data_IF_013019148585
#
_entry.id   IF_013019148585
#
_cell.length_a   1.000
_cell.length_b   1.000
_cell.length_c   1.000
_cell.angle_alpha   90.00
_cell.angle_beta   90.00
_cell.angle_gamma   90.00
#
_symmetry.space_group_name_H-M   'P 1'
#
loop_
_entity.id
_entity.type
_entity.pdbx_description
1 polymer ?
#
# COMPACT_ATOMS: atom_id res chain seq x y z
N UNK A 1 41.42 -3.89 -1.72
CA UNK A 1 39.91 -3.75 -1.48
C UNK A 1 38.95 -3.49 -2.76
N UNK A 2 38.48 -4.17 -3.03
CA UNK A 2 37.60 -3.92 -4.59
C UNK A 2 36.23 -2.57 -3.65
N UNK A 3 35.97 -1.54 -4.36
CA UNK A 3 34.99 -0.82 -4.13
C UNK A 3 33.83 -1.22 -4.67
N UNK A 4 32.81 -1.38 -3.59
CA UNK A 4 31.59 -2.15 -4.01
C UNK A 4 30.80 -0.80 -4.30
N UNK A 5 30.23 -0.66 -5.45
CA UNK A 5 29.03 0.56 -5.42
C UNK A 5 27.90 -0.02 -4.96
N UNK A 6 26.50 0.57 -4.40
CA UNK A 6 25.79 0.17 -3.81
C UNK A 6 24.89 1.60 -4.04
N UNK A 7 23.20 1.23 -4.92
CA UNK A 7 22.79 2.35 -5.09
C UNK A 7 20.76 1.70 -4.31
N UNK A 8 20.27 2.66 -4.13
CA UNK A 8 18.78 2.34 -3.55
C UNK A 8 17.89 3.32 -3.99
N UNK A 9 16.59 3.54 -4.63
CA UNK A 9 15.66 4.84 -5.28
C UNK A 9 14.66 4.31 -4.11
N UNK A 10 13.80 5.48 -4.23
CA UNK A 10 12.59 5.97 -3.57
C UNK A 10 11.79 6.86 -4.57
N UNK A 11 9.92 6.41 -4.08
CA UNK A 11 8.99 7.56 -4.61
C UNK A 11 8.65 7.94 -4.11
N UNK A 12 7.75 9.07 -4.65
CA UNK A 12 6.80 10.09 -3.70
C UNK A 12 5.86 9.01 -3.97
N UNK A 13 4.85 9.81 -3.22
CA UNK A 13 3.15 8.83 -2.69
C UNK A 13 2.73 9.44 -4.24
N UNK A 14 3.02 10.27 -4.76
CA UNK A 14 2.25 10.54 -6.27
C UNK A 14 2.78 9.00 -7.19
N UNK A 15 3.48 8.94 -7.07
CA UNK A 15 4.11 7.76 -7.71
C UNK A 15 2.91 6.36 -7.95
N UNK A 16 2.43 6.30 -9.44
CA UNK A 16 1.42 4.92 -9.44
C UNK A 16 1.65 3.59 -8.05
N UNK A 17 2.43 3.16 -8.17
CA UNK A 17 2.78 2.10 -7.22
C UNK A 17 2.87 2.52 -5.68
N UNK A 18 2.79 3.40 -5.45
CA UNK A 18 2.57 4.34 -4.15
C UNK A 18 1.17 4.40 -4.32
N UNK A 19 0.44 5.20 -4.91
CA UNK A 19 -1.28 5.49 -5.31
C UNK A 19 -1.68 4.15 -4.91
N UNK A 20 -1.24 3.07 -5.39
CA UNK A 20 -2.37 1.84 -5.36
C UNK A 20 -1.75 1.02 -3.92
N UNK A 21 -0.81 0.91 -3.48
CA UNK A 21 0.02 0.66 -2.08
C UNK A 21 -1.43 1.56 -1.31
N UNK A 22 -1.49 2.94 -0.70
CA UNK A 22 -1.93 3.68 -0.47
C UNK A 22 -3.72 3.47 -0.60
N UNK A 23 -4.11 3.25 -1.80
CA UNK A 23 -5.74 2.57 -2.02
C UNK A 23 -5.60 1.33 -1.05
N UNK A 24 -4.79 0.28 -1.21
CA UNK A 24 -5.06 -0.86 -0.51
C UNK A 24 -4.89 -1.09 0.85
N UNK A 25 -3.76 0.20 1.38
CA UNK A 25 -3.89 0.29 2.77
C UNK A 25 -5.09 0.75 3.47
N UNK A 26 -5.55 1.55 2.88
CA UNK A 26 -6.73 2.62 2.91
C UNK A 26 -7.72 1.90 3.38
N UNK A 27 -8.09 0.84 2.13
CA UNK A 27 -9.65 -0.07 2.36
C UNK A 27 -9.04 -1.42 3.33
N UNK A 28 -7.85 -1.40 3.70
CA UNK A 28 -7.31 -2.14 4.87
C UNK A 28 -7.99 -1.60 6.20
N UNK A 29 -7.51 -0.51 6.30
CA UNK A 29 -7.56 0.44 7.50
C UNK A 29 -9.11 0.40 7.49
N UNK A 30 -10.32 1.31 6.48
CA UNK A 30 -11.80 1.42 6.76
C UNK A 30 -12.04 0.12 7.25
N UNK A 31 -11.65 -1.10 6.89
CA UNK A 31 -12.30 -2.80 6.98
C UNK A 31 -12.25 -2.88 8.01
N UNK A 32 -10.76 -2.99 8.95
CA UNK A 32 -10.56 -3.51 10.15
C UNK A 32 -10.92 -2.42 11.12
N UNK A 33 -11.33 -0.88 11.15
CA UNK A 33 -11.95 0.00 12.12
C UNK A 33 -13.06 -0.72 12.35
N UNK A 34 -13.76 -1.42 11.79
CA UNK A 34 -15.23 -1.86 12.03
C UNK A 34 -15.34 -3.22 12.17
N UNK A 35 -14.33 -3.99 11.36
CA UNK A 35 -14.51 -5.75 11.33
C UNK A 35 -13.29 -5.95 11.93
N UNK A 36 -12.85 -6.20 13.03
CA UNK A 36 -11.26 -6.79 13.52
C UNK A 36 -11.29 -7.90 13.36
N UNK A 37 -12.07 -8.90 12.36
CA UNK A 37 -11.62 -10.45 12.37
C UNK A 37 -12.07 -10.47 10.71
N UNK A 38 -11.83 -9.57 9.76
CA UNK A 38 -11.95 -9.67 8.71
C UNK A 38 -10.95 -9.86 7.68
N UNK A 39 -11.00 -10.84 6.71
CA UNK A 39 -9.98 -11.37 5.97
C UNK A 39 -9.99 -10.46 4.60
N UNK A 40 -8.82 -9.63 4.05
CA UNK A 40 -8.49 -8.47 3.37
C UNK A 40 -7.43 -8.70 2.17
N UNK A 41 -8.18 -9.54 1.17
CA UNK A 41 -6.65 -9.64 0.23
C UNK A 41 -6.99 -8.19 -0.43
N UNK A 42 -6.32 -7.01 -0.67
CA UNK A 42 -7.07 -6.47 -1.81
C UNK A 42 -5.89 -6.13 -2.52
N UNK A 43 -6.03 -5.36 -4.18
CA UNK A 43 -4.97 -5.39 -4.85
C UNK A 43 -5.38 -4.17 -5.77
N UNK A 44 -4.44 -3.66 -6.15
CA UNK A 44 -5.13 -2.34 -6.66
C UNK A 44 -4.00 -1.93 -7.94
N UNK A 45 -4.88 -1.69 -9.05
CA UNK A 45 -4.02 -0.70 -10.64
C UNK A 45 -4.44 0.29 -10.83
N UNK A 46 -3.59 0.90 -11.62
CA UNK A 46 -3.34 2.50 -11.81
C UNK A 46 -3.22 2.73 -12.98
N UNK A 47 -4.03 3.37 -13.86
CA UNK A 47 -3.41 4.24 -15.14
C UNK A 47 -4.34 5.75 -15.24
N UNK A 48 -3.23 6.29 -16.25
CA UNK A 48 -4.27 7.60 -16.48
C UNK A 48 -5.37 7.59 -16.73
N UNK A 49 -6.77 8.42 -15.70
CA UNK A 49 -7.67 8.56 -15.86
C UNK A 49 -8.48 6.96 -14.89
N UNK A 50 -8.15 6.11 -14.33
CA UNK A 50 -8.64 4.98 -14.10
C UNK A 50 -8.04 4.37 -12.89
N UNK A 51 -8.47 3.83 -11.83
CA UNK A 51 -8.41 3.11 -10.85
C UNK A 51 -9.29 1.64 -10.87
N UNK A 52 -8.75 0.51 -10.62
CA UNK A 52 -9.25 -0.37 -10.41
C UNK A 52 -8.68 -1.47 -9.37
N UNK A 53 -10.09 -1.46 -8.29
CA UNK A 53 -9.50 -2.20 -6.87
C UNK A 53 -10.40 -3.98 -7.08
N UNK A 54 -9.15 -4.80 -6.87
CA UNK A 54 -9.49 -5.95 -6.83
C UNK A 54 -9.21 -6.75 -5.85
N UNK A 55 -9.63 -7.60 -6.03
CA UNK A 55 -9.11 -9.04 -4.65
C UNK A 55 -10.46 -9.41 -4.20
N UNK A 56 -9.82 -10.27 -2.75
CA UNK A 56 -10.81 -11.25 -2.00
C UNK A 56 -11.15 -11.21 -0.84
N UNK A 57 -12.24 -10.33 -0.56
CA UNK A 57 -12.76 -9.57 1.08
C UNK A 57 -13.77 -10.41 1.95
N UNK A 58 -13.62 -10.95 2.93
CA UNK A 58 -14.46 -11.12 3.60
C UNK A 58 -14.36 -10.51 4.77
N UNK A 59 -16.12 -9.92 5.16
CA UNK A 59 -16.34 -8.85 6.05
C UNK A 59 -17.39 -8.84 6.41
N UNK A 60 -17.51 -8.79 7.93
CA UNK A 60 -19.29 -8.68 8.05
C UNK A 60 -19.89 -6.67 8.30
N UNK A 61 -19.12 -5.76 7.15
CA UNK A 61 -18.93 -4.74 7.34
C UNK A 61 -19.44 -4.27 5.99
N UNK A 62 -19.79 -2.91 5.75
CA UNK A 62 -19.50 -2.20 4.21
C UNK A 62 -18.99 -1.12 4.37
N UNK A 63 -18.06 -1.26 2.94
CA UNK A 63 -17.58 0.00 2.94
C UNK A 63 -17.27 0.24 1.66
N UNK A 64 -17.44 1.61 1.32
CA UNK A 64 -17.34 2.12 -0.19
C UNK A 64 -16.35 2.27 -0.94
N UNK A 65 -15.80 1.31 -0.82
CA UNK A 65 -14.60 1.26 -1.75
C UNK A 65 -13.79 2.25 -3.09
N UNK A 66 -15.10 2.75 -3.69
CA UNK A 66 -14.83 3.88 -4.33
C UNK A 66 -14.36 5.39 -3.60
N UNK A 67 -14.96 5.57 -2.97
CA UNK A 67 -15.46 6.26 -1.93
C UNK A 67 -13.88 7.08 -1.17
N UNK A 68 -13.67 5.52 -0.84
CA UNK A 68 -11.73 5.50 -0.32
C UNK A 68 -10.86 5.55 -0.93
N UNK A 69 -10.57 5.13 -2.50
CA UNK A 69 -10.38 5.32 -3.69
C UNK A 69 -10.13 6.84 -3.89
N UNK A 70 -10.97 7.65 -4.00
CA UNK A 70 -11.23 8.66 -4.57
C UNK A 70 -10.52 10.07 -3.20
N UNK A 71 -10.47 9.47 -1.75
CA UNK A 71 -10.36 9.96 -0.99
C UNK A 71 -8.76 10.04 -0.76
N UNK A 72 -8.11 9.13 -1.07
CA UNK A 72 -6.69 8.59 -1.05
C UNK A 72 -6.04 9.70 -2.24
N UNK A 73 -6.81 9.44 -3.29
CA UNK A 73 -6.18 10.03 -4.64
C UNK A 73 -5.97 11.62 -4.51
N UNK A 74 -7.59 12.07 -3.91
CA UNK A 74 -7.09 13.79 -3.55
C UNK A 74 -6.44 14.01 -2.99
N UNK A 75 -6.42 12.98 -1.44
CA UNK A 75 -5.30 13.48 -0.54
C UNK A 75 -3.79 13.53 -1.04
N UNK A 76 -3.52 12.80 -1.72
CA UNK A 76 -2.41 12.52 -2.44
C UNK A 76 -2.00 14.40 -3.52
N UNK A 77 -2.94 14.79 -3.89
CA UNK A 77 -3.58 15.82 -4.71
C UNK A 77 -3.40 15.96 -5.88
N UNK A 78 -4.10 14.70 -6.46
CA UNK A 78 -4.57 14.17 -7.73
C UNK A 78 -5.80 14.85 -7.51
N UNK A 79 -6.00 16.38 -7.73
CA UNK A 79 -7.59 16.99 -7.48
C UNK A 79 -7.55 17.86 -8.68
N UNK A 80 -6.78 18.09 -9.52
CA UNK A 80 -7.10 18.87 -10.96
C UNK A 80 -6.95 18.10 -12.22
N UNK A 81 -8.39 18.20 -12.73
CA UNK A 81 -8.27 17.44 -13.99
C UNK A 81 -6.92 17.53 -15.37
N UNK A 82 -6.38 18.96 -14.66
CA UNK A 82 -4.90 19.14 -15.86
C UNK A 82 -3.78 18.36 -15.60
N UNK A 83 -3.89 17.33 -14.24
CA UNK A 83 -2.95 16.88 -14.15
C UNK A 83 -2.39 15.41 -14.80
N UNK A 84 -3.97 15.04 -15.83
CA UNK A 84 -4.34 13.60 -16.62
C UNK A 84 -5.24 12.92 -15.07
N UNK A 85 -5.02 13.46 -14.19
CA UNK A 85 -5.23 11.92 -13.09
C UNK A 85 -6.19 12.95 -12.26
N UNK A 86 -7.27 12.53 -11.63
CA UNK A 86 -7.77 13.46 -10.84
C UNK A 86 -9.23 12.23 -10.06
N UNK A 87 -8.96 12.56 -8.76
CA UNK A 87 -9.55 11.66 -7.78
C UNK A 87 -11.38 11.65 -8.10
N UNK A 88 -11.13 13.26 -8.36
CA UNK A 88 -13.35 13.38 -8.44
C UNK A 88 -13.73 13.11 -9.61
N UNK A 89 -12.93 12.45 -10.62
CA UNK A 89 -13.57 12.38 -12.03
C UNK A 89 -13.39 11.27 -12.74
N UNK A 90 -11.80 10.56 -12.08
CA UNK A 90 -11.38 9.61 -12.58
C UNK A 90 -12.41 7.92 -12.44
N UNK A 91 -12.31 7.07 -13.32
CA UNK A 91 -13.11 5.78 -13.13
C UNK A 91 -12.39 5.40 -12.46
N UNK A 92 -13.52 4.42 -11.14
CA UNK A 92 -13.39 3.21 -10.01
C UNK A 92 -14.27 2.17 -10.50
N UNK A 93 -13.13 0.97 -10.51
CA UNK A 93 -13.80 -0.28 -10.83
C UNK A 93 -13.42 -0.85 -9.57
N UNK A 94 -14.23 -1.71 -9.33
CA UNK A 94 -14.41 -3.02 -8.13
C UNK A 94 -14.22 -4.35 -8.61
N UNK A 95 -13.71 -5.09 -8.72
CA UNK A 95 -13.80 -6.82 -8.69
C UNK A 95 -13.55 -7.24 -7.50
N UNK A 96 -14.26 -7.36 -6.87
CA UNK A 96 -13.95 -8.13 -4.93
C UNK A 96 -15.03 -9.50 -4.91
N UNK A 97 -14.24 -10.29 -4.60
CA UNK A 97 -15.02 -11.48 -4.60
C UNK A 97 -14.66 -11.82 -2.72
N UNK A 98 -15.88 -12.67 -2.26
CA UNK A 98 -15.25 -13.51 -1.28
C UNK A 98 -14.37 -14.53 -1.78
N UNK A 99 -13.33 -14.61 0.04
CA UNK A 99 -12.19 -15.59 0.01
C UNK A 99 -13.21 -17.06 -0.58
N UNK A 100 -12.05 -17.59 -1.16
CA UNK A 100 -12.43 -18.82 -1.46
C UNK A 100 -12.70 -20.04 0.14
N UNK A 101 -13.61 -20.82 -0.46
CA UNK A 101 -14.01 -21.60 1.24
C UNK A 101 -12.89 -22.67 1.29
N UNK A 102 -12.26 -22.80 0.08
CA UNK A 102 -11.11 -24.30 0.24
C UNK A 102 -10.05 -23.33 1.03
N UNK A 103 -9.25 -22.43 0.62
CA UNK A 103 -8.25 -21.41 1.25
C UNK A 103 -8.76 -21.37 2.62
N UNK A 104 -9.97 -21.03 3.16
CA UNK A 104 -10.66 -20.31 4.21
C UNK A 104 -10.16 -21.48 5.34
N UNK A 105 -10.79 -23.18 4.52
CA UNK A 105 -10.49 -24.23 5.53
C UNK A 105 -9.15 -24.30 5.83
N UNK A 106 -8.38 -24.04 4.91
CA UNK A 106 -6.57 -24.58 5.64
C UNK A 106 -6.05 -23.51 6.11
N UNK A 107 -6.77 -22.02 6.56
CA UNK A 107 -5.75 -20.79 6.87
C UNK A 107 -6.85 -20.27 8.01
N UNK A 108 -7.53 -20.41 8.13
CA UNK A 108 -8.65 -19.64 9.09
C UNK A 108 -8.11 -19.88 10.40
N UNK A 109 -7.87 -21.45 10.56
CA UNK A 109 -7.94 -21.55 12.44
C UNK A 109 -6.14 -22.35 12.18
N UNK A 110 -5.35 -21.33 13.61
CA UNK A 110 -4.55 -22.14 13.14
C UNK A 110 -4.04 -23.81 13.51
N UNK A 111 -2.67 -24.19 13.61
CA UNK A 111 -2.68 -25.73 13.95
C UNK A 111 -2.71 -26.01 15.16
N UNK A 112 -2.43 -25.26 16.17
CA UNK A 112 -2.58 -25.34 16.76
C UNK A 112 -3.70 -25.32 17.33
N UNK A 113 -4.70 -25.01 17.19
CA UNK A 113 -6.13 -24.58 17.56
C UNK A 113 -6.84 -26.39 17.01
N UNK A 114 -6.54 -26.86 15.98
CA UNK A 114 -6.92 -27.99 15.04
C UNK A 114 -6.15 -28.84 16.07
N UNK A 115 -5.06 -28.77 16.77
CA UNK A 115 -4.99 -29.92 17.78
C UNK A 115 -5.33 -29.68 18.98
N UNK A 116 -6.18 -28.94 19.50
CA UNK A 116 -7.01 -28.63 20.48
C UNK A 116 -6.75 -28.01 21.96
N UNK A 117 -5.47 -27.43 21.67
CA UNK A 117 -5.03 -25.74 22.53
C UNK A 117 -6.19 -25.23 22.72
N UNK A 118 -6.14 -24.68 23.73
CA UNK A 118 -7.59 -23.71 23.88
C UNK A 118 -7.05 -22.27 24.53
N UNK A 119 -5.45 -22.01 24.19
CA UNK A 119 -4.96 -20.41 23.84
C UNK A 119 -5.94 -19.76 22.68
N UNK A 120 -6.44 -19.18 23.48
CA UNK A 120 -7.25 -18.20 22.69
C UNK A 120 -6.42 -16.62 21.87
N UNK A 121 -5.26 -16.30 22.36
CA UNK A 121 -4.12 -15.74 21.41
C UNK A 121 -3.93 -16.46 20.36
N UNK A 122 -3.59 -17.63 20.33
CA UNK A 122 -2.88 -18.72 19.07
C UNK A 122 -4.60 -18.58 17.78
N UNK A 123 -5.20 -18.65 18.27
CA UNK A 123 -6.88 -18.86 17.65
C UNK A 123 -6.66 -18.28 16.06
N UNK A 124 -6.12 -17.22 15.85
CA UNK A 124 -6.06 -16.67 14.32
C UNK A 124 -4.47 -17.92 13.20
N UNK A 125 -5.51 -18.15 12.39
CA UNK A 125 -4.50 -18.53 11.51
C UNK A 125 -3.64 -17.67 10.78
N UNK A 126 -2.60 -18.45 9.37
CA UNK A 126 -2.06 -17.31 9.06
C UNK A 126 -2.39 -16.62 8.02
N UNK A 127 -3.54 -16.47 7.35
CA UNK A 127 -4.48 -15.71 6.36
C UNK A 127 -4.26 -16.83 5.15
N UNK A 128 -3.04 -17.20 4.98
CA UNK A 128 -2.17 -17.36 3.62
C UNK A 128 -1.45 -18.61 3.83
N UNK A 129 -0.56 -18.82 3.08
CA UNK A 129 0.72 -19.87 2.77
C UNK A 129 1.71 -18.69 2.44
N UNK A 130 2.98 -19.14 2.84
CA UNK A 130 4.19 -17.78 2.87
C UNK A 130 5.20 -18.22 3.22
N UNK A 131 6.24 -17.58 2.73
CA UNK A 131 8.03 -17.90 3.30
C UNK A 131 8.15 -16.43 3.64
N UNK A 132 8.66 -16.40 5.22
CA UNK A 132 9.25 -14.91 5.27
C UNK A 132 10.76 -14.77 5.17
N UNK A 133 11.09 -13.59 4.89
CA UNK A 133 12.53 -13.22 5.23
C UNK A 133 12.86 -11.85 5.87
N UNK A 134 13.61 -12.48 6.64
CA UNK A 134 14.46 -11.41 7.31
C UNK A 134 15.24 -10.60 7.49
N UNK A 135 15.82 -9.15 7.59
CA UNK A 135 16.93 -8.72 7.24
C UNK A 135 17.23 -7.33 8.28
N UNK A 136 18.08 -7.04 8.82
CA UNK A 136 18.58 -5.87 9.47
C UNK A 136 19.83 -5.75 9.54
N UNK A 137 20.27 -4.51 9.35
CA UNK A 137 21.55 -3.94 9.93
C UNK A 137 21.64 -2.89 10.76
N UNK A 138 23.03 -2.07 11.42
CA UNK A 138 22.89 -0.81 12.51
C UNK A 138 23.15 0.39 11.76
N UNK A 139 23.22 0.28 10.23
CA UNK A 139 23.91 1.19 9.59
C UNK A 139 22.85 2.58 9.92
N UNK A 140 21.59 2.67 10.31
CA UNK A 140 20.65 3.37 10.65
C UNK A 140 19.75 2.98 11.79
N UNK A 141 19.38 4.35 12.45
CA UNK A 141 18.16 4.21 14.06
C UNK A 141 17.19 3.18 13.37
N UNK A 142 16.86 3.14 12.11
CA UNK A 142 15.62 2.39 12.12
C UNK A 142 16.16 0.70 11.72
N UNK A 143 17.03 0.49 11.68
CA UNK A 143 17.64 -0.78 11.37
C UNK A 143 17.94 -1.25 10.04
N UNK A 144 17.77 -0.28 8.75
CA UNK A 144 17.49 -0.42 7.73
C UNK A 144 19.25 -0.31 7.24
N UNK A 145 19.35 -0.43 5.87
CA UNK A 145 20.67 -0.14 5.12
C UNK A 145 20.75 1.25 5.08
N UNK A 146 21.20 1.59 4.84
CA UNK A 146 21.40 3.39 4.67
C UNK A 146 21.31 3.60 3.57
N UNK A 147 21.11 3.29 2.11
CA UNK A 147 20.96 3.91 0.78
C UNK A 147 19.52 4.12 0.67
N UNK A 148 18.75 2.94 1.01
CA UNK A 148 17.16 2.97 1.18
C UNK A 148 16.65 4.00 2.15
N UNK A 149 17.42 4.09 3.01
CA UNK A 149 16.52 5.35 4.11
C UNK A 149 17.19 6.56 4.17
N UNK A 150 17.85 6.71 3.25
CA UNK A 150 18.07 7.74 2.82
C UNK A 150 17.38 8.38 1.83
N UNK A 151 16.81 7.11 0.46
CA UNK A 151 16.38 7.25 -0.02
C UNK A 151 14.73 7.82 -0.07
N UNK A 152 14.30 7.23 1.26
CA UNK A 152 13.11 7.46 1.41
C UNK A 152 12.77 8.72 2.12
N UNK A 153 14.25 8.95 3.04
CA UNK A 153 14.03 10.06 3.56
C UNK A 153 13.93 11.70 2.69
N UNK A 154 14.97 11.23 1.72
CA UNK A 154 14.64 12.69 0.90
C UNK A 154 13.09 12.79 -0.30
N UNK A 155 12.75 11.25 -0.16
CA UNK A 155 11.00 11.17 -0.79
C UNK A 155 10.30 11.90 -0.05
N UNK A 156 10.40 11.65 1.22
CA UNK A 156 9.70 11.78 2.44
C UNK A 156 9.63 13.73 2.57
N UNK A 157 10.63 14.15 2.83
CA UNK A 157 10.77 15.36 2.44
C UNK A 157 10.69 16.34 1.27
N UNK A 158 10.92 16.00 0.05
CA UNK A 158 10.36 16.46 -1.11
C UNK A 158 8.45 16.20 -1.08
N UNK A 159 7.64 15.06 -0.94
CA UNK A 159 6.40 15.76 -0.62
C UNK A 159 5.86 16.93 0.23
N UNK A 160 6.44 16.61 1.48
CA UNK A 160 6.35 17.41 2.39
C UNK A 160 6.75 19.11 2.25
N UNK A 161 7.49 19.48 1.31
CA UNK A 161 7.91 20.56 0.95
C UNK A 161 6.84 21.18 -0.37
N UNK A 162 6.10 20.25 -1.22
CA UNK A 162 5.63 20.11 -1.84
C UNK A 162 4.03 20.67 -1.14
N UNK A 163 3.47 20.28 -0.03
CA UNK A 163 2.33 20.27 -0.10
C UNK A 163 2.31 21.79 1.16
N UNK A 164 3.12 21.27 1.71
CA UNK A 164 3.52 22.96 2.84
C UNK A 164 3.70 24.23 1.98
N UNK A 165 3.82 23.97 0.94
CA UNK A 165 3.59 25.05 0.02
C UNK A 165 5.68 25.97 -0.09
N UNK A 166 6.63 25.20 0.72
CA UNK A 166 7.93 25.71 0.26
C UNK A 166 8.13 25.74 -0.72
N UNK A 167 8.31 24.91 -1.16
CA UNK A 167 8.28 24.92 -2.59
C UNK A 167 7.35 25.20 -4.08
N UNK A 168 6.88 25.93 -4.18
CA UNK A 168 5.56 26.61 -4.61
C UNK A 168 5.37 26.17 -6.01
N UNK A 169 6.63 25.73 -6.68
CA UNK A 169 7.02 25.18 -7.96
C UNK A 169 6.81 23.54 -7.92
N UNK A 170 6.82 22.90 -7.22
CA UNK A 170 6.69 21.48 -6.58
C UNK A 170 5.34 21.26 -7.46
N UNK A 171 5.64 20.08 -7.96
CA UNK A 171 3.86 19.40 -8.51
C UNK A 171 3.88 18.18 -8.18
N UNK A 172 2.73 17.16 -8.66
CA UNK A 172 2.75 15.65 -8.29
C UNK A 172 3.80 15.19 -9.77
N UNK A 173 3.84 15.88 -10.61
CA UNK A 173 4.56 14.92 -11.98
C UNK A 173 6.39 15.55 -10.96
N UNK A 174 6.85 15.86 -10.58
CA UNK A 174 8.21 15.83 -9.89
C UNK A 174 8.08 14.51 -8.99
N UNK A 175 7.75 13.34 -9.22
CA UNK A 175 7.92 11.93 -8.77
C UNK A 175 9.29 11.63 -9.17
N UNK A 176 10.18 11.08 -8.36
CA UNK A 176 11.33 10.92 -8.07
C UNK A 176 11.65 9.70 -9.00
N UNK A 177 10.86 9.35 -10.58
CA UNK A 177 11.67 8.64 -11.00
C UNK A 177 13.22 8.81 -11.60
N UNK A 178 14.33 8.31 -11.94
CA UNK A 178 15.50 8.27 -12.61
C UNK A 178 15.08 8.43 -14.25
N UNK A 179 15.26 9.94 -14.97
CA UNK A 179 14.94 9.98 -16.18
C UNK A 179 15.74 9.15 -16.76
N UNK A 180 14.75 8.44 -17.63
CA UNK A 180 15.30 7.66 -19.05
C UNK A 180 16.09 8.35 -19.82
N UNK A 181 17.88 8.31 -20.03
CA UNK A 181 18.08 9.65 -20.99
C UNK A 181 17.85 8.75 -22.22
N UNK A 182 16.94 9.99 -22.72
CA UNK A 182 16.41 9.50 -24.25
C UNK A 182 18.04 9.23 -25.46
#
# INVERSE_FOLDING_TARGET
MAKHLFTSESVTEGHPDKVCDQISDAVLDEILSQDKNAHVACEVTATTGMIHVMGEISTDCYVDIADVARKVVNNIGYDDPKCGFDGNTCAVLTSIDAQSPDIAMGVNESLELKDGESDTDNQIGAGDQGMMFGYACDETPELMPMPISLAHKLAKQLTKVRKDGTLSYLSLIHISEPTRPY
#
